data_IF_124890186926
#
_entry.id   IF_124890186926
#
_cell.length_a   1.000
_cell.length_b   1.000
_cell.length_c   1.000
_cell.angle_alpha   90.00
_cell.angle_beta   90.00
_cell.angle_gamma   90.00
#
_symmetry.space_group_name_H-M   'P 1'
#
loop_
_entity.id
_entity.type
_entity.pdbx_description
1 polymer ?
#
# COMPACT_ATOMS: atom_id res chain seq x y z
N UNK A 1 -14.11 -13.48 11.65
CA UNK A 1 -13.64 -12.01 12.15
C UNK A 1 -13.89 -10.64 11.22
N UNK A 2 -14.72 -9.43 11.73
CA UNK A 2 -15.15 -8.56 10.91
C UNK A 2 -14.07 -7.82 10.43
N UNK A 3 -13.81 -7.77 9.34
CA UNK A 3 -12.78 -6.74 8.44
C UNK A 3 -12.65 -5.59 9.56
N UNK A 4 -11.62 -5.21 10.09
CA UNK A 4 -10.75 -3.76 10.92
C UNK A 4 -11.21 -2.82 9.64
N UNK A 5 -12.28 -1.57 10.89
CA UNK A 5 -12.56 -0.70 9.59
C UNK A 5 -11.39 -0.09 9.16
N UNK A 6 -11.40 1.04 7.79
CA UNK A 6 -10.63 1.39 6.99
C UNK A 6 -10.17 2.52 7.93
N UNK A 7 -11.52 3.37 8.14
CA UNK A 7 -10.93 4.95 9.17
C UNK A 7 -9.74 4.05 9.80
N UNK A 8 -9.73 3.36 10.79
CA UNK A 8 -9.06 2.71 12.32
C UNK A 8 -7.36 2.32 12.05
N UNK A 9 -7.70 1.57 10.73
CA UNK A 9 -6.03 1.37 9.72
C UNK A 9 -5.37 2.89 9.92
N UNK A 10 -6.44 3.54 9.00
CA UNK A 10 -6.23 4.99 8.76
C UNK A 10 -5.21 5.52 9.51
N UNK A 11 -6.25 5.64 10.86
CA UNK A 11 -5.52 5.91 12.01
C UNK A 11 -4.85 5.87 12.66
N UNK A 12 -4.37 4.43 12.67
CA UNK A 12 -3.22 3.51 13.12
C UNK A 12 -2.16 3.76 12.96
N UNK A 13 -2.20 3.92 11.32
CA UNK A 13 -0.91 3.79 10.51
C UNK A 13 -0.48 6.03 10.67
N UNK A 14 -1.47 6.48 10.79
CA UNK A 14 -0.85 8.16 10.60
C UNK A 14 -0.13 8.05 12.36
N UNK A 15 -0.91 7.56 13.31
CA UNK A 15 0.04 7.22 14.71
C UNK A 15 1.03 6.52 14.64
N UNK A 16 1.64 5.60 14.01
CA UNK A 16 2.93 4.59 14.06
C UNK A 16 3.56 5.59 13.15
N UNK A 17 3.47 6.39 11.88
CA UNK A 17 4.19 7.44 11.13
C UNK A 17 4.34 8.74 12.41
N UNK A 18 3.99 9.07 12.99
CA UNK A 18 3.71 10.29 13.93
C UNK A 18 4.80 9.84 14.91
N UNK A 19 4.81 8.59 15.60
CA UNK A 19 5.34 8.22 17.00
C UNK A 19 6.67 7.87 16.25
N UNK A 20 6.96 7.29 15.06
CA UNK A 20 8.15 7.11 14.51
C UNK A 20 9.20 8.29 14.82
N UNK A 21 8.61 9.36 14.03
CA UNK A 21 9.25 10.69 14.51
C UNK A 21 9.22 11.39 15.61
N UNK A 22 8.86 10.72 16.79
CA UNK A 22 9.07 11.53 18.07
C UNK A 22 7.80 12.39 18.07
N UNK A 23 6.70 12.82 17.25
CA UNK A 23 5.89 14.01 17.30
C UNK A 23 5.02 13.62 18.23
N UNK A 24 4.64 14.54 19.09
CA UNK A 24 2.70 14.66 19.67
C UNK A 24 2.12 14.79 19.04
N UNK A 25 0.59 14.36 19.58
CA UNK A 25 -0.85 14.85 18.96
C UNK A 25 -0.67 16.33 18.87
N UNK A 26 -0.47 16.89 19.67
CA UNK A 26 -0.52 18.38 19.82
C UNK A 26 0.23 19.02 18.30
N UNK A 27 1.94 18.71 18.52
CA UNK A 27 2.92 19.29 17.18
C UNK A 27 2.09 18.89 15.78
N UNK A 28 1.39 17.92 16.31
CA UNK A 28 0.86 17.09 14.23
C UNK A 28 -0.30 18.08 14.31
N UNK A 29 -0.89 18.19 15.65
CA UNK A 29 -2.13 19.24 14.72
C UNK A 29 -2.01 20.75 14.79
N UNK A 30 -1.00 20.96 15.05
CA UNK A 30 0.17 22.09 14.69
C UNK A 30 0.56 22.52 13.58
N UNK A 31 1.02 21.72 12.97
CA UNK A 31 1.23 21.54 11.23
C UNK A 31 0.33 21.58 10.73
N UNK A 32 -0.77 21.05 10.46
CA UNK A 32 -1.75 20.66 9.57
C UNK A 32 -2.80 21.77 9.95
N UNK A 33 -2.68 22.71 10.77
CA UNK A 33 -3.42 24.25 11.61
C UNK A 33 -4.86 23.22 11.74
N UNK A 34 -4.90 22.36 12.71
CA UNK A 34 -5.91 22.25 13.06
C UNK A 34 -5.70 21.47 14.86
N UNK A 35 -7.38 21.46 15.41
CA UNK A 35 -7.21 21.01 17.28
C UNK A 35 -6.46 19.70 17.30
N UNK A 36 -6.51 19.52 18.76
CA UNK A 36 -5.67 18.08 19.19
C UNK A 36 -6.82 16.78 19.23
N UNK A 37 -8.18 17.60 19.30
CA UNK A 37 -8.98 16.44 19.07
C UNK A 37 -9.50 16.36 18.01
N UNK A 38 -9.17 16.62 16.87
CA UNK A 38 -9.14 16.33 15.39
C UNK A 38 -8.45 15.62 14.60
N UNK A 39 -6.75 15.19 15.52
CA UNK A 39 -5.63 14.00 15.60
C UNK A 39 -6.01 13.22 15.99
N UNK A 40 -6.76 13.41 16.99
CA UNK A 40 -7.28 12.56 18.74
C UNK A 40 -8.19 11.33 17.79
N UNK A 41 -9.42 11.78 17.45
CA UNK A 41 -10.23 11.34 16.73
C UNK A 41 -9.90 10.94 15.24
N UNK A 42 -9.03 10.92 14.38
CA UNK A 42 -8.64 10.54 13.20
C UNK A 42 -7.62 9.14 13.32
N UNK A 43 -6.56 9.36 14.79
CA UNK A 43 -5.93 8.26 14.74
C UNK A 43 -6.60 7.22 15.60
N UNK A 44 -7.83 7.77 16.07
CA UNK A 44 -8.51 6.31 16.45
C UNK A 44 -9.28 6.00 15.74
N UNK A 45 -9.64 6.39 14.42
CA UNK A 45 -10.84 6.18 13.13
C UNK A 45 -12.14 6.88 13.60
N UNK A 46 -12.41 7.58 14.27
CA UNK A 46 -13.75 8.07 15.23
C UNK A 46 -14.55 8.36 13.33
N UNK A 47 -13.76 9.47 13.17
CA UNK A 47 -13.85 9.67 11.19
C UNK A 47 -12.99 9.89 10.43
N UNK A 48 -13.22 9.64 8.90
CA UNK A 48 -12.28 10.15 8.10
C UNK A 48 -12.04 11.54 8.31
N UNK A 49 -10.60 11.59 7.41
CA UNK A 49 -10.31 13.32 7.30
C UNK A 49 -10.43 13.52 5.50
N UNK A 50 -10.01 15.18 5.60
CA UNK A 50 -10.83 15.22 3.70
C UNK A 50 -8.99 15.10 3.05
N UNK A 51 -9.46 14.74 2.14
CA UNK A 51 -8.15 14.57 1.11
C UNK A 51 -7.35 15.79 1.31
N UNK A 52 -7.34 17.41 1.65
CA UNK A 52 -6.63 18.03 1.72
C UNK A 52 -5.88 18.35 3.24
N UNK A 53 -6.44 17.88 4.04
CA UNK A 53 -5.92 17.50 5.44
C UNK A 53 -5.13 15.92 5.36
N UNK A 54 -5.43 14.99 4.66
CA UNK A 54 -4.43 14.03 4.62
C UNK A 54 -3.77 14.63 3.51
N UNK A 55 -3.53 15.20 2.76
CA UNK A 55 -2.30 15.62 2.28
C UNK A 55 -1.49 16.62 3.02
N UNK A 56 -1.45 17.50 3.98
CA UNK A 56 -1.08 17.85 5.35
C UNK A 56 -0.32 17.11 6.21
N UNK A 57 -1.38 16.05 6.45
CA UNK A 57 -1.02 14.88 7.79
C UNK A 57 0.27 14.41 6.74
N UNK A 58 0.44 13.80 5.62
CA UNK A 58 1.43 13.70 4.97
C UNK A 58 2.60 14.66 4.96
N UNK A 59 2.74 15.60 4.52
CA UNK A 59 3.69 16.44 4.72
C UNK A 59 4.37 16.77 5.79
N UNK A 60 3.58 16.87 7.09
CA UNK A 60 4.07 16.85 7.98
C UNK A 60 4.55 15.84 8.93
N UNK A 61 4.45 14.53 8.33
CA UNK A 61 5.01 13.21 8.99
C UNK A 61 5.96 12.77 7.62
N UNK A 62 6.38 13.94 7.01
CA UNK A 62 7.80 13.46 5.67
C UNK A 62 7.28 12.53 4.97
N UNK A 63 6.38 11.94 4.73
CA UNK A 63 6.15 10.77 3.76
C UNK A 63 5.26 10.85 2.05
N UNK A 64 5.00 10.05 1.46
CA UNK A 64 3.90 10.49 0.24
C UNK A 64 2.44 10.54 0.50
N UNK A 65 1.60 10.64 -0.04
CA UNK A 65 0.00 10.80 0.19
C UNK A 65 -0.50 9.32 0.43
N UNK A 66 0.03 7.98 -0.35
CA UNK A 66 0.34 6.53 -0.73
C UNK A 66 0.36 6.09 0.63
N UNK A 67 1.45 6.72 1.81
CA UNK A 67 2.04 5.84 2.55
C UNK A 67 1.17 5.65 3.68
N UNK A 68 0.02 7.04 4.00
CA UNK A 68 -0.54 7.24 4.91
C UNK A 68 -1.61 5.71 4.78
N UNK A 69 -2.03 5.18 3.44
CA UNK A 69 -2.78 4.32 3.24
C UNK A 69 -2.15 2.88 2.63
N UNK A 70 -0.82 2.54 3.79
CA UNK A 70 -0.01 1.74 3.51
C UNK A 70 0.14 0.61 4.84
N UNK A 71 -1.33 0.18 4.85
CA UNK A 71 -1.57 -0.92 6.38
C UNK A 71 -0.60 -1.96 6.17
N UNK A 72 -0.16 -2.26 7.10
CA UNK A 72 0.55 -3.66 7.36
C UNK A 72 -0.11 -4.56 6.64
N UNK A 73 0.49 -5.36 6.01
CA UNK A 73 -0.45 -6.16 5.13
C UNK A 73 -0.78 -7.47 5.81
N UNK A 74 -0.39 -7.69 6.66
CA UNK A 74 -1.19 -8.87 7.98
C UNK A 74 -2.67 -9.57 7.29
N UNK A 75 -3.37 -8.47 6.43
CA UNK A 75 -4.54 -9.23 6.12
C UNK A 75 -4.12 -9.71 4.14
N UNK A 76 -3.45 -9.32 3.98
CA UNK A 76 -3.22 -10.37 3.04
C UNK A 76 -2.74 -11.81 3.08
N UNK A 77 -3.30 -12.91 2.45
CA UNK A 77 -2.83 -14.30 2.17
C UNK A 77 -1.44 -14.19 1.78
N UNK A 78 -0.58 -15.11 2.82
CA UNK A 78 0.91 -15.16 2.13
C UNK A 78 1.02 -15.06 0.94
N UNK A 79 -0.11 -15.76 -0.06
CA UNK A 79 0.30 -16.13 -1.18
C UNK A 79 0.14 -14.43 -2.09
N UNK A 80 -0.40 -13.70 -1.30
CA UNK A 80 -0.42 -12.66 -2.03
C UNK A 80 0.67 -11.88 -1.54
N UNK A 81 1.03 -11.80 -0.66
CA UNK A 81 2.60 -11.26 -0.54
C UNK A 81 3.85 -12.16 -1.65
N UNK A 82 3.79 -13.25 -1.61
CA UNK A 82 4.11 -13.90 -2.75
C UNK A 82 4.65 -13.26 -3.75
N UNK A 83 3.20 -13.72 -4.23
CA UNK A 83 2.81 -13.21 -5.58
C UNK A 83 3.35 -11.60 -6.14
N UNK A 84 3.34 -10.44 -5.04
CA UNK A 84 3.98 -9.16 -4.99
C UNK A 84 5.51 -9.54 -5.00
N UNK A 85 5.90 -9.91 -4.29
CA UNK A 85 7.41 -10.03 -4.20
C UNK A 85 7.90 -10.79 -5.40
N UNK A 86 8.09 -11.26 -5.98
CA UNK A 86 7.83 -11.80 -7.84
C UNK A 86 7.62 -10.73 -8.71
N UNK A 87 6.62 -9.99 -8.52
CA UNK A 87 6.62 -9.34 -9.24
C UNK A 87 6.76 -7.86 -9.80
N UNK A 88 7.69 -7.52 -7.80
CA UNK A 88 8.61 -6.47 -7.38
C UNK A 88 10.10 -7.11 -7.96
N UNK A 89 10.44 -8.23 -7.88
CA UNK A 89 11.69 -8.92 -8.32
C UNK A 89 11.95 -9.03 -10.12
N UNK A 90 10.91 -9.17 -10.75
CA UNK A 90 10.70 -8.76 -12.06
C UNK A 90 10.49 -7.79 -12.79
N UNK A 91 9.93 -6.66 -12.01
CA UNK A 91 9.87 -5.67 -12.43
C UNK A 91 11.29 -4.96 -12.41
N UNK A 92 12.26 -5.24 -11.50
CA UNK A 92 13.53 -5.02 -11.48
C UNK A 92 14.71 -5.36 -12.28
N UNK A 93 14.03 -6.47 -12.54
CA UNK A 93 15.01 -7.33 -13.60
C UNK A 93 15.12 -6.78 -14.77
N UNK A 94 13.52 -6.77 -15.32
CA UNK A 94 13.12 -5.92 -16.39
C UNK A 94 13.86 -4.65 -16.91
N UNK A 95 13.75 -3.52 -15.37
CA UNK A 95 14.25 -2.30 -16.18
C UNK A 95 15.20 -2.44 -16.14
N UNK A 96 16.61 -3.29 -16.50
CA UNK A 96 17.61 -2.90 -16.49
C UNK A 96 18.06 -3.99 -18.16
N UNK A 97 17.00 -4.21 -18.74
CA UNK A 97 17.50 -4.92 -20.13
C UNK A 97 17.10 -4.04 -21.28
N UNK A 98 18.11 -4.61 -22.64
CA UNK A 98 17.48 -3.29 -23.74
C UNK A 98 16.31 -4.02 -24.14
N UNK A 99 16.32 -3.20 -25.07
CA UNK A 99 14.84 -3.40 -26.01
C UNK A 99 14.42 -4.95 -26.59
N UNK A 100 16.04 -5.24 -27.07
CA UNK A 100 15.37 -6.96 -27.91
C UNK A 100 15.55 -7.87 -26.78
N UNK A 101 16.28 -8.09 -25.58
CA UNK A 101 15.84 -8.99 -24.73
C UNK A 101 14.26 -8.72 -24.15
N UNK A 102 13.79 -7.56 -23.85
CA UNK A 102 12.41 -7.61 -23.53
C UNK A 102 11.36 -7.78 -24.38
N UNK A 103 11.42 -8.00 -25.98
CA UNK A 103 11.08 -8.52 -26.85
C UNK A 103 10.79 -9.98 -26.60
N UNK A 104 12.21 -10.48 -26.36
CA UNK A 104 12.30 -12.28 -26.28
C UNK A 104 11.74 -12.13 -24.73
N UNK A 105 11.27 -11.83 -23.76
CA UNK A 105 11.39 -12.14 -22.59
C UNK A 105 9.36 -12.10 -22.68
N UNK A 106 8.98 -10.99 -23.25
CA UNK A 106 7.76 -10.89 -23.53
C UNK A 106 7.16 -12.48 -24.38
N UNK A 107 7.18 -12.56 -25.46
CA UNK A 107 7.45 -13.68 -26.04
C UNK A 107 7.09 -15.09 -25.29
N UNK A 108 8.09 -15.22 -24.80
CA UNK A 108 8.42 -16.37 -23.37
C UNK A 108 7.12 -16.38 -22.53
N UNK A 109 6.79 -15.08 -21.74
CA UNK A 109 6.11 -14.88 -21.02
C UNK A 109 4.21 -14.94 -21.32
N UNK A 110 4.13 -14.55 -22.72
CA UNK A 110 3.02 -15.00 -23.69
C UNK A 110 3.01 -16.27 -24.15
N UNK A 111 3.83 -17.40 -24.36
CA UNK A 111 4.02 -18.69 -25.07
C UNK A 111 3.80 -19.41 -23.04
N UNK A 112 3.46 -19.02 -22.58
CA UNK A 112 3.85 -19.85 -21.06
C UNK A 112 2.36 -19.62 -20.72
N UNK A 113 1.69 -18.38 -20.75
CA UNK A 113 0.28 -18.12 -20.11
C UNK A 113 -0.44 -18.88 -21.01
N UNK A 114 -0.11 -19.31 -22.41
CA UNK A 114 -1.21 -19.85 -23.19
C UNK A 114 -0.92 -20.84 -23.04
N UNK A 115 -0.01 -21.52 -22.23
CA UNK A 115 0.19 -22.94 -22.06
C UNK A 115 -0.70 -23.59 -20.79
N UNK A 116 -0.76 -22.50 -19.69
CA UNK A 116 -1.20 -22.25 -18.84
C UNK A 116 -2.62 -22.35 -18.67
N UNK A 117 -3.14 -21.59 -19.60
CA UNK A 117 -4.72 -21.29 -19.80
C UNK A 117 -5.11 -22.81 -20.11
N UNK A 118 -4.30 -23.35 -21.47
CA UNK A 118 -4.78 -24.72 -21.76
C UNK A 118 -5.06 -25.91 -20.88
N UNK A 119 -4.26 -25.77 -19.97
CA UNK A 119 -4.16 -26.97 -18.63
C UNK A 119 -5.30 -26.82 -17.89
N UNK A 120 -6.16 -25.58 -17.62
CA UNK A 120 -7.48 -25.57 -16.52
C UNK A 120 -8.40 -25.87 -17.19
N UNK A 121 -8.23 -26.39 -18.88
CA UNK A 121 -9.82 -26.87 -19.63
C UNK A 121 -9.71 -27.95 -19.68
N UNK A 122 -8.76 -28.91 -19.08
CA UNK A 122 -9.06 -30.11 -19.64
C UNK A 122 -9.46 -31.28 -18.07
N UNK A 123 -9.98 -30.47 -17.42
CA UNK A 123 -9.73 -31.04 -15.68
C UNK A 123 -11.50 -31.36 -15.58
N UNK A 124 -12.16 -31.50 -16.79
CA UNK A 124 -14.09 -31.55 -16.10
C UNK A 124 -14.38 -32.15 -17.98
N UNK A 125 -13.71 -33.68 -17.60
CA UNK A 125 -14.21 -34.89 -18.83
C UNK A 125 -13.95 -36.04 -17.92
#
# INVERSE_FOLDING_TARGET
MAKPDLKVKFGMRIRGLREALGMTQDELAEKIGRGVDTVSNIERGVYGTPIDVAGRIAAALKVNLSELFSFDDEAQPAAGREHRRIVQSLTAILNGLDMKSLLAIKEVIEASVKLAGRRSGRSHR
#
